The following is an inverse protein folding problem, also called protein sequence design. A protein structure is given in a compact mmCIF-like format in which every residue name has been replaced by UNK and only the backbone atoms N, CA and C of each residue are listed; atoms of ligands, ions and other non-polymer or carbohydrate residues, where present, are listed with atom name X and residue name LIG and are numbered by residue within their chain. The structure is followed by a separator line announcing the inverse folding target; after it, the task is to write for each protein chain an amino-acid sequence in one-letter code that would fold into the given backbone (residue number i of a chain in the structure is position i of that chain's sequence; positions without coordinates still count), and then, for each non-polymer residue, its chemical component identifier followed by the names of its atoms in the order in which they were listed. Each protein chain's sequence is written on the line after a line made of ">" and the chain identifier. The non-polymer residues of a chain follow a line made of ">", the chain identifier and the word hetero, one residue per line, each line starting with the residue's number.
data_IF_489619810634
#
_entry.id   IF_489619810634
#
_cell.length_a   1.000
_cell.length_b   1.000
_cell.length_c   1.000
_cell.angle_alpha   90.00
_cell.angle_beta   90.00
_cell.angle_gamma   90.00
#
_symmetry.space_group_name_H-M   'P 1'
#
loop_
_entity.id
_entity.type
_entity.pdbx_description
1 polymer ?
#
# COMPACT_ATOMS: atom_id res chain seq x y z
N UNK A 1 -4.36 13.69 8.60
CA UNK A 1 -5.15 12.15 8.53
C UNK A 1 -5.91 12.08 7.05
N UNK A 2 -5.93 11.21 6.08
CA UNK A 2 -6.63 11.37 4.98
C UNK A 2 -7.49 9.71 5.13
N UNK A 3 -8.55 9.91 4.91
CA UNK A 3 -9.48 8.87 4.59
C UNK A 3 -10.11 8.84 2.93
N UNK A 4 -9.84 7.81 3.04
CA UNK A 4 -10.35 6.89 1.11
C UNK A 4 -11.65 6.15 1.65
N UNK A 5 -13.19 5.91 1.05
CA UNK A 5 -13.69 5.35 0.88
C UNK A 5 -13.42 4.56 -0.25
N UNK A 6 -13.44 2.99 0.12
CA UNK A 6 -12.95 1.74 -0.51
C UNK A 6 -14.18 0.52 -0.41
N UNK A 7 -14.70 -0.47 -1.64
CA UNK A 7 -15.33 -1.13 -1.75
C UNK A 7 -14.61 -2.48 -0.68
N UNK A 8 -15.87 -2.63 0.06
CA UNK A 8 -15.42 -4.37 0.57
C UNK A 8 -15.22 -5.61 0.11
N UNK A 9 -14.89 -6.25 0.49
CA UNK A 9 -14.67 -7.27 -0.39
C UNK A 9 -13.09 -7.49 -1.64
N UNK A 10 -12.32 -6.66 -1.27
CA UNK A 10 -11.31 -6.01 -2.57
C UNK A 10 -10.12 -6.02 -1.48
N UNK A 11 -9.42 -6.81 -2.29
CA UNK A 11 -8.00 -6.28 -1.71
C UNK A 11 -6.95 -5.03 -2.49
N UNK A 12 -6.27 -4.12 -1.60
CA UNK A 12 -5.79 -2.81 -2.00
C UNK A 12 -4.43 -3.12 -1.95
N UNK A 13 -3.46 -2.28 -2.68
CA UNK A 13 -2.21 -2.61 -2.60
C UNK A 13 -1.66 -0.84 -2.68
N UNK A 14 -1.10 -0.57 -1.86
CA UNK A 14 -0.57 1.02 -1.62
C UNK A 14 0.66 1.01 -1.05
N UNK A 15 1.19 2.48 -1.18
CA UNK A 15 2.86 2.75 -0.98
C UNK A 15 2.78 4.49 -0.64
N UNK A 16 3.46 4.70 0.32
CA UNK A 16 3.47 5.98 0.66
C UNK A 16 4.91 6.69 0.01
N UNK A 17 4.99 7.71 -0.77
CA UNK A 17 5.69 8.88 -1.68
C UNK A 17 5.67 9.77 -0.30
N UNK A 18 7.21 10.05 -0.22
CA UNK A 18 7.44 10.88 0.79
C UNK A 18 8.75 11.68 0.56
N UNK A 19 9.18 12.83 1.35
CA UNK A 19 10.75 13.20 0.70
C UNK A 19 10.81 13.39 -0.75
N UNK A 20 10.30 13.70 -1.76
CA UNK A 20 10.08 13.62 -3.38
C UNK A 20 10.97 12.76 -3.78
N UNK A 21 11.49 11.68 -3.48
CA UNK A 21 12.49 10.22 -3.75
C UNK A 21 12.33 8.93 -2.91
N UNK A 22 11.51 8.77 -1.52
CA UNK A 22 11.39 7.71 -1.22
C UNK A 22 9.71 7.48 -0.95
N UNK A 23 10.27 6.29 -1.15
CA UNK A 23 8.75 5.33 -0.83
C UNK A 23 8.68 4.36 0.62
N UNK A 24 7.73 3.81 1.06
CA UNK A 24 7.87 3.18 2.20
C UNK A 24 6.71 2.11 2.37
N UNK A 25 6.25 1.66 2.87
CA UNK A 25 4.96 0.58 3.02
C UNK A 25 4.73 1.03 4.45
N UNK A 26 2.88 0.76 4.96
CA UNK A 26 2.82 0.90 5.82
C UNK A 26 2.93 -0.52 7.03
N UNK A 27 3.32 0.08 8.27
CA UNK A 27 4.11 -1.51 8.92
C UNK A 27 2.42 -2.21 9.83
N UNK A 28 1.46 -1.37 9.86
CA UNK A 28 0.47 -2.29 9.88
C UNK A 28 -0.33 -2.76 8.43
N UNK A 29 0.41 -2.83 7.35
CA UNK A 29 -0.01 -3.31 6.58
C UNK A 29 -0.87 -5.17 7.05
N UNK A 30 -1.87 -5.44 6.71
CA UNK A 30 -2.35 -7.32 6.74
C UNK A 30 -1.13 -7.86 5.52
N UNK A 31 -0.30 -7.32 4.75
CA UNK A 31 0.44 -8.22 4.54
C UNK A 31 1.29 -7.21 3.36
N UNK A 32 2.73 -8.00 2.87
CA UNK A 32 3.10 -7.16 1.71
C UNK A 32 3.73 -8.26 0.60
N UNK A 33 2.84 -7.64 -1.03
CA UNK A 33 2.65 -7.91 -1.88
C UNK A 33 3.70 -7.78 -2.69
N UNK A 34 4.49 -8.65 -3.48
CA UNK A 34 5.07 -7.98 -4.15
C UNK A 34 4.79 -7.23 -5.37
N UNK A 35 5.12 -6.14 -5.87
CA UNK A 35 4.55 -5.22 -7.04
C UNK A 35 5.36 -5.77 -8.35
N UNK A 36 4.17 -5.75 -9.29
CA UNK A 36 4.57 -6.24 -11.00
C UNK A 36 5.61 -5.24 -11.23
N UNK A 37 5.61 -4.13 -10.34
CA UNK A 37 6.33 -2.49 -11.00
C UNK A 37 7.67 -2.54 -9.96
N UNK A 38 8.75 -2.29 -10.35
CA UNK A 38 10.05 -1.92 -9.63
C UNK A 38 10.63 -2.39 -8.49
N UNK A 39 10.43 -3.94 -8.77
CA UNK A 39 10.95 -5.11 -8.01
C UNK A 39 11.03 -4.47 -6.76
N UNK A 40 9.77 -4.09 -6.37
CA UNK A 40 9.79 -3.67 -4.60
C UNK A 40 8.50 -4.32 -3.94
N UNK A 41 7.86 -4.51 -2.85
CA UNK A 41 6.61 -4.89 -2.13
C UNK A 41 5.57 -3.60 -1.82
N UNK A 42 4.44 -3.76 -1.95
CA UNK A 42 3.59 -2.77 -1.83
C UNK A 42 2.67 -3.45 -0.20
N UNK A 43 2.64 -2.30 0.42
CA UNK A 43 1.03 -3.17 1.56
C UNK A 43 0.04 -3.32 1.28
N UNK A 44 -0.37 -4.25 1.73
CA UNK A 44 -1.43 -4.37 1.31
C UNK A 44 -2.73 -4.84 2.19
N UNK A 45 -4.20 -4.53 1.79
CA UNK A 45 -5.61 -4.26 2.79
C UNK A 45 -6.45 -5.16 2.53
N UNK A 46 -7.22 -5.70 3.34
CA UNK A 46 -8.14 -6.63 2.95
C UNK A 46 -9.27 -5.55 3.52
N UNK A 47 -10.52 -4.84 2.83
CA UNK A 47 -11.54 -4.48 3.59
C UNK A 47 -12.71 -5.49 3.71
#
# INVERSE_FOLDING_TARGET
>A
MVTLDLETGREYQFRYFFDRMHWGNDPGADRYIQSSYGNCDNSAFSI
#
